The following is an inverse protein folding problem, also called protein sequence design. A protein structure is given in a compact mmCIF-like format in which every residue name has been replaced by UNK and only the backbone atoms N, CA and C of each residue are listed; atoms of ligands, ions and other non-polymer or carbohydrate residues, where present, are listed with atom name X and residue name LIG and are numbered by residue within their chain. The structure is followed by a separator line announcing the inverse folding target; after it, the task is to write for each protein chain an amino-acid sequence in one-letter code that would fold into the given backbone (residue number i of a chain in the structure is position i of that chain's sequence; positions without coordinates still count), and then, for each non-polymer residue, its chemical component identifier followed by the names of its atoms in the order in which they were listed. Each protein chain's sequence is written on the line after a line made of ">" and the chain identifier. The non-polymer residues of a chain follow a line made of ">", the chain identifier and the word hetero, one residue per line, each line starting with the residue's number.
data_IF_939470608851
#
_entry.id   IF_939470608851
#
_cell.length_a   1.000
_cell.length_b   1.000
_cell.length_c   1.000
_cell.angle_alpha   90.00
_cell.angle_beta   90.00
_cell.angle_gamma   90.00
#
_symmetry.space_group_name_H-M   'P 1'
#
loop_
_entity.id
_entity.type
_entity.pdbx_description
1 polymer ?
#
# COMPACT_ATOMS: atom_id res chain seq x y z
N UNK A 1 57.64 -5.76 -23.37
CA UNK A 1 56.48 -5.66 -24.24
C UNK A 1 55.41 -5.99 -24.32
N UNK A 2 54.65 -5.08 -24.23
CA UNK A 2 54.87 -3.70 -24.97
C UNK A 2 53.51 -2.74 -24.44
N UNK A 3 53.97 -1.43 -23.89
CA UNK A 3 52.55 -0.51 -24.12
C UNK A 3 51.58 -0.20 -25.03
N UNK A 4 50.23 0.02 -24.77
CA UNK A 4 49.70 1.22 -25.18
C UNK A 4 48.18 1.72 -24.75
N UNK A 5 48.48 2.83 -24.14
CA UNK A 5 47.30 3.75 -23.31
C UNK A 5 46.97 4.61 -25.02
N UNK A 6 45.75 5.00 -25.11
CA UNK A 6 44.90 6.56 -25.40
C UNK A 6 43.86 6.85 -24.87
N UNK A 7 43.96 8.02 -24.19
CA UNK A 7 42.76 9.17 -23.21
C UNK A 7 41.55 9.23 -24.58
N UNK A 8 40.75 9.38 -24.36
CA UNK A 8 39.96 11.04 -24.40
C UNK A 8 39.06 11.13 -23.79
N UNK A 9 38.83 12.04 -23.06
CA UNK A 9 37.64 12.90 -22.63
C UNK A 9 36.87 13.26 -23.49
N UNK A 10 35.32 14.05 -22.86
CA UNK A 10 34.42 14.91 -23.31
C UNK A 10 33.02 14.44 -23.38
N UNK A 11 32.36 15.26 -21.89
CA UNK A 11 31.08 16.41 -21.58
C UNK A 11 29.97 15.43 -21.82
N UNK A 12 29.27 15.43 -21.01
CA UNK A 12 27.79 15.80 -20.64
C UNK A 12 26.99 16.36 -21.93
N UNK A 13 25.56 15.22 -21.92
CA UNK A 13 24.78 16.85 -21.83
C UNK A 13 23.33 15.16 -21.21
N UNK A 14 22.60 16.29 -20.16
CA UNK A 14 21.63 15.71 -20.05
C UNK A 14 20.03 15.85 -20.97
N UNK A 15 19.61 14.83 -21.17
CA UNK A 15 18.43 15.39 -21.44
C UNK A 15 17.38 14.50 -20.73
N UNK A 16 16.74 15.21 -19.96
CA UNK A 16 15.86 14.95 -19.02
C UNK A 16 14.12 15.16 -20.36
N UNK A 17 13.56 14.29 -20.57
CA UNK A 17 12.23 13.40 -21.53
C UNK A 17 11.28 13.52 -20.67
N UNK A 18 10.22 14.31 -20.27
CA UNK A 18 9.12 13.96 -19.63
C UNK A 18 7.93 13.38 -20.97
N UNK A 19 7.98 12.69 -20.90
CA UNK A 19 6.78 11.97 -21.42
C UNK A 19 5.49 11.92 -21.06
N UNK A 20 4.94 13.07 -20.78
CA UNK A 20 3.18 13.25 -20.33
C UNK A 20 2.72 13.44 -21.29
N UNK A 21 1.25 12.92 -21.78
CA UNK A 21 0.35 13.19 -21.76
C UNK A 21 -0.43 13.42 -23.16
N UNK A 22 -0.72 12.12 -24.14
CA UNK A 22 -1.91 12.22 -25.25
C UNK A 22 -3.39 12.19 -24.29
N UNK A 23 -4.28 13.65 -24.10
CA UNK A 23 -5.69 13.55 -24.11
C UNK A 23 -5.45 14.82 -25.26
N UNK A 24 -7.10 14.57 -25.98
CA UNK A 24 -7.05 15.60 -27.22
C UNK A 24 -8.46 15.79 -26.70
N UNK A 25 -8.47 17.32 -26.91
CA UNK A 25 -9.39 18.26 -26.63
C UNK A 25 -9.06 19.23 -28.10
N UNK A 26 -9.49 19.08 -28.97
CA UNK A 26 -9.66 19.71 -30.29
C UNK A 26 -10.56 21.33 -29.90
N UNK A 27 -9.90 21.88 -29.62
CA UNK A 27 -10.86 23.26 -29.71
C UNK A 27 -9.87 24.10 -31.06
N UNK A 28 -9.90 24.17 -32.47
CA UNK A 28 -10.27 25.25 -33.05
C UNK A 28 -9.51 26.47 -33.01
N UNK A 29 -8.16 26.72 -33.74
CA UNK A 29 -8.14 28.37 -34.66
C UNK A 29 -7.62 29.24 -33.49
N UNK A 30 -6.50 30.13 -34.15
CA UNK A 30 -6.01 31.14 -34.00
C UNK A 30 -4.50 31.34 -34.21
N UNK A 31 -4.12 32.40 -35.48
CA UNK A 31 -2.82 32.35 -35.69
C UNK A 31 -1.60 33.35 -34.81
N UNK A 32 -0.72 32.53 -34.51
CA UNK A 32 -0.08 33.60 -33.77
C UNK A 32 0.82 34.63 -35.11
N UNK A 33 0.73 36.20 -34.45
CA UNK A 33 1.21 36.97 -35.21
C UNK A 33 2.77 37.09 -34.64
N UNK A 34 3.70 37.72 -35.70
CA UNK A 34 4.42 38.23 -35.54
C UNK A 34 4.90 39.44 -34.83
N UNK A 35 6.01 39.77 -33.13
CA UNK A 35 5.82 40.55 -32.68
C UNK A 35 6.96 41.09 -33.20
N UNK A 36 6.93 42.19 -34.19
CA UNK A 36 7.18 43.90 -34.09
C UNK A 36 8.01 44.63 -33.40
N UNK A 37 9.08 45.28 -32.88
CA UNK A 37 8.94 46.39 -32.35
C UNK A 37 8.24 47.56 -32.82
N UNK A 38 7.75 48.33 -31.19
CA UNK A 38 7.61 49.59 -31.33
C UNK A 38 7.98 50.33 -29.74
N UNK A 39 9.29 50.55 -29.55
CA UNK A 39 8.96 51.84 -28.38
C UNK A 39 8.28 53.14 -28.77
N UNK A 40 7.11 53.18 -28.52
CA UNK A 40 6.65 55.01 -28.12
C UNK A 40 6.24 54.98 -26.77
N UNK A 41 6.66 56.17 -26.72
CA UNK A 41 6.46 57.24 -25.92
C UNK A 41 5.76 56.74 -24.55
N UNK A 42 5.83 56.59 -23.32
CA UNK A 42 4.50 56.58 -21.92
C UNK A 42 4.63 57.96 -21.89
N UNK A 43 2.73 58.45 -22.24
CA UNK A 43 2.71 59.83 -21.17
C UNK A 43 2.40 59.27 -19.74
N UNK A 44 2.04 60.66 -18.96
CA UNK A 44 2.30 60.82 -17.44
C UNK A 44 1.00 59.68 -17.13
N UNK A 45 1.36 59.05 -16.00
CA UNK A 45 0.39 58.13 -15.14
C UNK A 45 -0.25 58.89 -15.09
N UNK A 46 -1.71 58.58 -15.40
CA UNK A 46 -3.16 58.85 -15.08
C UNK A 46 -3.76 57.68 -13.39
N UNK A 47 -3.50 58.42 -12.49
CA UNK A 47 -3.71 57.85 -11.59
C UNK A 47 -5.03 57.17 -11.58
N UNK A 48 -4.81 56.45 -12.35
CA UNK A 48 -6.48 55.24 -11.49
C UNK A 48 -6.85 55.53 -10.30
N UNK A 49 -7.59 55.68 -9.65
CA UNK A 49 -7.93 55.26 -8.40
C UNK A 49 -8.01 54.04 -8.34
N UNK A 50 -7.43 53.42 -7.71
CA UNK A 50 -7.30 52.05 -6.66
C UNK A 50 -8.27 52.20 -6.56
N UNK A 51 -9.89 51.61 -6.82
CA UNK A 51 -11.09 50.76 -5.58
C UNK A 51 -10.00 50.68 -4.30
N UNK A 52 -9.78 50.98 -3.04
CA UNK A 52 -9.36 50.61 -2.20
C UNK A 52 -10.42 49.28 -1.59
N UNK A 53 -10.45 48.53 -2.62
CA UNK A 53 -11.50 46.80 -1.85
C UNK A 53 -11.41 47.19 -0.29
N UNK A 54 -12.62 47.36 0.19
CA UNK A 54 -12.74 47.54 1.48
C UNK A 54 -12.00 45.81 2.10
N UNK A 55 -10.88 46.38 2.59
CA UNK A 55 -10.56 44.79 3.03
C UNK A 55 -11.20 44.35 4.48
N UNK A 56 -11.94 44.10 4.26
CA UNK A 56 -12.98 43.17 5.12
C UNK A 56 -11.87 42.07 5.93
N UNK A 57 -11.34 43.07 7.38
CA UNK A 57 -10.69 42.40 7.83
C UNK A 57 -11.50 41.01 8.88
N UNK A 58 -10.88 40.12 8.62
CA UNK A 58 -11.61 39.08 9.29
C UNK A 58 -12.09 39.52 11.08
N UNK A 59 -12.69 39.22 11.75
CA UNK A 59 -12.48 39.58 13.21
C UNK A 59 -12.18 38.44 14.11
N UNK A 60 -11.18 38.95 15.24
CA UNK A 60 -10.50 37.96 16.26
C UNK A 60 -11.31 37.16 16.51
N UNK A 61 -12.73 37.82 16.58
CA UNK A 61 -13.73 36.55 17.63
C UNK A 61 -14.11 35.12 16.56
N UNK A 62 -14.05 35.64 15.12
CA UNK A 62 -14.65 34.78 14.16
C UNK A 62 -13.14 33.51 14.16
N UNK A 63 -12.37 34.11 13.99
CA UNK A 63 -11.15 32.86 14.21
C UNK A 63 -11.38 32.71 15.26
N UNK A 64 -11.47 33.28 16.38
CA UNK A 64 -11.59 32.50 18.02
C UNK A 64 -12.56 31.26 17.95
N UNK A 65 -13.62 31.26 17.47
CA UNK A 65 -15.05 30.52 17.28
C UNK A 65 -14.50 29.62 16.18
N UNK A 66 -14.10 30.06 15.05
CA UNK A 66 -14.14 28.89 14.13
C UNK A 66 -13.00 27.64 14.75
N UNK A 67 -11.75 28.31 15.26
CA UNK A 67 -10.70 26.89 15.95
C UNK A 67 -11.37 26.50 16.77
N UNK A 68 -11.82 26.94 17.73
CA UNK A 68 -12.49 26.61 18.72
C UNK A 68 -13.72 25.57 18.41
N UNK A 69 -14.25 25.48 17.55
CA UNK A 69 -14.95 23.95 16.95
C UNK A 69 -14.19 22.96 15.92
N UNK A 70 -13.21 23.70 15.35
CA UNK A 70 -12.12 22.63 15.08
C UNK A 70 -11.22 21.99 15.78
N UNK A 71 -10.92 22.73 16.88
CA UNK A 71 -10.54 21.61 18.24
C UNK A 71 -11.05 20.42 18.43
N UNK A 72 -12.94 20.70 18.60
CA UNK A 72 -13.81 19.93 19.14
C UNK A 72 -14.11 18.68 18.20
N UNK A 73 -14.21 18.57 16.89
CA UNK A 73 -14.02 18.15 15.83
C UNK A 73 -13.20 17.24 15.64
N UNK A 74 -12.12 17.79 15.82
CA UNK A 74 -10.52 17.07 15.88
C UNK A 74 -10.40 16.10 16.34
N UNK A 75 -10.90 16.25 18.14
CA UNK A 75 -11.11 15.30 19.34
C UNK A 75 -12.11 14.09 19.15
N UNK A 76 -12.92 14.01 18.18
CA UNK A 76 -14.26 13.37 18.39
C UNK A 76 -13.25 12.34 16.92
N UNK A 77 -13.20 12.96 15.96
CA UNK A 77 -12.46 12.17 14.69
C UNK A 77 -11.17 11.16 15.49
N UNK A 78 -10.57 11.76 16.11
CA UNK A 78 -9.21 10.61 16.57
C UNK A 78 -9.42 9.66 17.26
N UNK A 79 -10.86 9.62 17.99
CA UNK A 79 -11.07 8.47 18.87
C UNK A 79 -11.41 7.23 17.47
N UNK A 80 -12.68 7.81 16.47
CA UNK A 80 -12.78 7.36 15.54
C UNK A 80 -12.19 6.40 14.61
N UNK A 81 -11.07 7.20 14.60
CA UNK A 81 -9.76 6.91 13.38
C UNK A 81 -9.12 5.46 14.40
N UNK A 82 -8.58 5.85 15.32
CA UNK A 82 -8.12 4.31 16.25
C UNK A 82 -8.96 3.20 16.12
N UNK A 83 -10.17 3.15 15.89
CA UNK A 83 -11.01 2.07 16.57
C UNK A 83 -10.74 1.74 14.88
N UNK A 84 -11.51 2.57 13.81
CA UNK A 84 -11.11 2.07 12.44
C UNK A 84 -10.18 1.87 12.04
N UNK A 85 -8.30 2.04 12.04
CA UNK A 85 -7.42 1.54 11.89
C UNK A 85 -7.12 0.70 12.64
N UNK A 86 -7.86 -0.25 13.57
CA UNK A 86 -6.98 -1.71 14.30
C UNK A 86 -8.60 -2.65 13.60
N UNK A 87 -9.87 -2.39 12.83
CA UNK A 87 -10.90 -2.86 12.13
C UNK A 87 -9.74 -3.36 10.68
N UNK A 88 -9.19 -1.97 10.19
CA UNK A 88 -9.01 -2.40 9.10
C UNK A 88 -7.39 -3.05 8.95
N UNK A 89 -6.54 -3.43 10.14
CA UNK A 89 -5.83 -4.44 9.97
C UNK A 89 -6.50 -6.03 10.08
N UNK A 90 -7.71 -5.72 10.87
CA UNK A 90 -8.26 -7.09 11.32
C UNK A 90 -8.74 -7.95 9.66
N UNK A 91 -9.23 -6.50 8.86
CA UNK A 91 -9.94 -6.95 7.57
C UNK A 91 -8.59 -7.70 6.55
N UNK A 92 -7.52 -6.63 6.75
CA UNK A 92 -6.40 -7.09 5.59
C UNK A 92 -5.90 -8.56 6.10
N UNK A 93 -6.23 -9.15 7.43
CA UNK A 93 -5.74 -9.98 8.32
C UNK A 93 -6.65 -11.72 7.35
N UNK A 94 -7.99 -11.11 7.38
CA UNK A 94 -8.77 -12.13 6.66
C UNK A 94 -8.91 -11.98 5.46
N UNK A 95 -8.43 -10.98 4.62
CA UNK A 95 -8.22 -11.44 3.08
C UNK A 95 -6.96 -11.90 2.95
N UNK A 96 -5.93 -11.72 3.93
CA UNK A 96 -4.64 -12.55 3.96
C UNK A 96 -4.49 -14.25 3.71
N UNK A 97 -5.30 -14.43 4.67
CA UNK A 97 -6.02 -16.00 5.03
C UNK A 97 -6.71 -16.63 3.75
N UNK A 98 -7.60 -15.55 3.20
CA UNK A 98 -8.41 -16.02 2.31
C UNK A 98 -7.31 -16.39 1.28
N UNK A 99 -5.97 -15.69 0.79
CA UNK A 99 -4.97 -15.45 0.02
C UNK A 99 -4.51 -16.30 0.27
N UNK A 100 -3.72 -17.12 1.11
CA UNK A 100 -3.04 -18.33 1.97
C UNK A 100 -3.76 -19.11 1.47
N UNK A 101 -4.91 -19.29 2.05
CA UNK A 101 -5.74 -20.89 1.71
C UNK A 101 -5.87 -21.38 0.23
N UNK A 102 -6.23 -19.79 -0.89
CA UNK A 102 -6.42 -20.43 -2.36
C UNK A 102 -5.02 -20.34 -3.04
N UNK A 103 -4.13 -20.39 -1.86
CA UNK A 103 -2.76 -20.71 -3.10
C UNK A 103 -2.10 -21.57 -2.42
N UNK A 104 -2.43 -21.91 -1.00
CA UNK A 104 -2.45 -23.27 -0.12
C UNK A 104 -2.93 -24.69 -0.96
N UNK A 105 -4.49 -24.12 -1.33
CA UNK A 105 -5.06 -25.50 -2.25
C UNK A 105 -4.52 -25.35 -3.74
N UNK A 106 -4.05 -24.30 -4.00
CA UNK A 106 -3.36 -24.31 -5.35
C UNK A 106 -1.92 -25.30 -5.50
N UNK A 107 -1.07 -24.74 -4.14
CA UNK A 107 -0.10 -25.53 -4.24
C UNK A 107 -0.42 -27.63 -3.79
N UNK A 108 -1.67 -27.76 -3.52
CA UNK A 108 -2.30 -29.28 -2.88
C UNK A 108 -2.06 -29.63 -4.69
N UNK A 109 -2.80 -28.93 -5.57
CA UNK A 109 -2.65 -30.02 -6.76
C UNK A 109 -1.79 -29.87 -7.50
N UNK A 110 -0.63 -29.18 -7.30
CA UNK A 110 0.75 -29.62 -7.48
C UNK A 110 1.63 -30.64 -6.52
N UNK A 111 1.02 -32.30 -6.55
CA UNK A 111 1.66 -32.94 -6.00
C UNK A 111 2.69 -33.12 -5.86
N UNK A 112 3.99 -32.58 -6.76
CA UNK A 112 4.98 -33.52 -6.22
C UNK A 112 5.10 -32.43 -5.23
N UNK A 113 4.59 -31.40 -4.72
CA UNK A 113 5.65 -30.21 -3.40
C UNK A 113 4.76 -30.15 -2.00
N UNK A 114 3.58 -30.63 -2.17
CA UNK A 114 2.37 -30.89 -1.01
C UNK A 114 2.48 -32.56 -0.40
N UNK A 115 3.71 -33.22 -0.79
CA UNK A 115 3.59 -34.63 -0.10
C UNK A 115 3.98 -34.90 1.41
N UNK A 116 4.47 -34.02 1.90
CA UNK A 116 5.30 -33.78 3.04
C UNK A 116 4.39 -32.83 4.27
N UNK A 117 4.47 -32.98 5.74
CA UNK A 117 4.03 -31.77 6.78
C UNK A 117 5.21 -30.46 6.26
N UNK A 118 3.73 -30.06 6.18
CA UNK A 118 4.45 -28.53 5.91
C UNK A 118 4.17 -27.89 7.00
N UNK A 119 5.45 -27.30 7.38
CA UNK A 119 5.84 -26.32 8.56
C UNK A 119 5.85 -24.99 8.32
N UNK A 120 5.33 -23.90 8.40
CA UNK A 120 5.79 -22.48 7.82
C UNK A 120 5.83 -21.68 8.71
N UNK A 121 6.65 -20.81 9.50
CA UNK A 121 6.23 -19.27 10.00
C UNK A 121 6.93 -18.49 9.02
N UNK A 122 6.68 -17.50 8.47
CA UNK A 122 7.14 -16.27 7.77
C UNK A 122 6.86 -14.85 8.89
N UNK A 123 7.46 -14.15 8.86
CA UNK A 123 6.72 -12.86 9.20
C UNK A 123 7.75 -11.62 8.58
N UNK A 124 8.44 -12.56 7.18
CA UNK A 124 9.77 -11.48 6.71
C UNK A 124 8.71 -10.92 5.35
N UNK A 125 8.65 -9.61 4.63
CA UNK A 125 8.11 -9.42 3.36
C UNK A 125 9.15 -10.32 2.68
N UNK A 126 7.85 -10.77 1.11
CA UNK A 126 8.47 -11.09 0.13
C UNK A 126 7.81 -12.57 -0.21
N UNK A 127 8.19 -13.26 -1.25
CA UNK A 127 7.42 -15.05 -1.34
C UNK A 127 7.62 -15.83 -0.02
N UNK A 128 6.20 -16.12 0.30
CA UNK A 128 6.24 -17.68 1.29
C UNK A 128 7.44 -18.50 0.45
N UNK A 129 8.30 -18.90 0.74
CA UNK A 129 9.67 -19.86 0.83
C UNK A 129 10.10 -20.91 1.64
N UNK A 130 10.22 -22.27 1.65
CA UNK A 130 10.40 -22.74 2.44
C UNK A 130 11.80 -22.56 2.94
N UNK A 131 12.45 -23.10 4.08
CA UNK A 131 14.19 -22.86 4.56
C UNK A 131 14.70 -23.56 3.17
N UNK A 132 14.05 -24.80 2.29
CA UNK A 132 14.91 -25.14 1.35
C UNK A 132 14.61 -24.35 0.28
N UNK A 133 13.98 -23.16 -0.05
CA UNK A 133 13.65 -22.12 -0.89
C UNK A 133 12.64 -22.54 -1.79
N UNK A 134 11.86 -23.64 -1.72
CA UNK A 134 10.79 -23.70 -2.65
C UNK A 134 9.30 -23.39 -1.94
N UNK A 135 8.67 -22.78 -3.14
CA UNK A 135 7.47 -22.20 -2.66
C UNK A 135 6.75 -22.88 -1.96
N UNK A 136 6.57 -22.89 -1.02
CA UNK A 136 5.42 -23.55 0.02
C UNK A 136 3.93 -23.06 -0.52
N UNK A 137 3.32 -21.98 -0.64
CA UNK A 137 2.44 -21.60 -1.06
C UNK A 137 2.63 -20.99 -2.14
N UNK A 138 2.58 -21.66 -3.58
CA UNK A 138 2.81 -20.68 -5.03
C UNK A 138 2.10 -19.07 -5.31
N UNK A 139 3.02 -18.04 -5.14
CA UNK A 139 2.31 -16.67 -5.30
C UNK A 139 1.86 -16.33 -4.48
N UNK A 140 1.92 -16.98 -2.98
CA UNK A 140 1.87 -16.10 -1.62
C UNK A 140 2.71 -15.25 -1.62
N UNK A 141 2.67 -13.76 -1.36
CA UNK A 141 3.66 -13.03 -0.92
C UNK A 141 3.09 -12.07 0.47
N UNK A 142 4.42 -12.20 1.08
CA UNK A 142 3.72 -11.60 2.59
C UNK A 142 4.23 -9.90 2.21
N UNK A 143 3.20 -9.13 2.50
CA UNK A 143 3.52 -7.64 2.87
C UNK A 143 4.32 -7.31 4.02
N UNK A 144 4.24 -6.23 4.20
CA UNK A 144 5.47 -5.54 5.73
C UNK A 144 4.35 -5.84 6.59
N UNK A 145 5.02 -6.30 7.83
CA UNK A 145 4.34 -5.67 9.44
C UNK A 145 3.23 -7.45 9.13
N UNK A 146 3.24 -8.03 8.53
CA UNK A 146 2.38 -9.81 8.67
C UNK A 146 2.99 -10.38 8.94
N UNK A 147 2.31 -11.23 9.78
CA UNK A 147 2.57 -12.79 10.30
C UNK A 147 1.72 -13.95 9.54
N UNK A 148 2.57 -14.64 8.78
CA UNK A 148 1.41 -15.77 8.66
C UNK A 148 1.90 -17.01 9.15
N UNK A 149 1.68 -17.97 9.50
CA UNK A 149 1.20 -19.70 10.02
C UNK A 149 0.60 -20.49 9.36
N UNK A 150 1.07 -21.43 8.87
CA UNK A 150 1.13 -22.06 7.50
C UNK A 150 1.12 -23.81 8.13
N UNK A 151 0.42 -24.86 8.48
CA UNK A 151 0.50 -26.20 8.57
C UNK A 151 -0.36 -27.12 7.69
N UNK A 152 0.48 -28.01 7.10
CA UNK A 152 -0.54 -29.01 6.51
C UNK A 152 0.38 -30.05 6.94
N UNK A 153 -0.75 -31.18 6.77
CA UNK A 153 -0.24 -32.59 7.50
C UNK A 153 -1.09 -33.43 6.62
N UNK A 154 -0.50 -34.37 5.22
CA UNK A 154 -1.01 -35.09 4.72
C UNK A 154 -1.46 -36.28 4.96
N UNK A 155 -0.95 -36.80 6.20
CA UNK A 155 -0.87 -38.17 7.14
C UNK A 155 -1.48 -37.80 7.51
N UNK A 156 -2.55 -37.25 7.51
CA UNK A 156 -3.75 -37.06 8.61
C UNK A 156 -5.26 -38.08 8.12
N UNK A 157 -5.37 -39.40 8.68
CA UNK A 157 -5.90 -40.29 8.66
C UNK A 157 -7.18 -40.53 9.77
N UNK A 158 -7.16 -39.73 10.39
CA UNK A 158 -8.20 -40.50 11.79
C UNK A 158 -9.45 -39.43 11.78
N UNK A 159 -10.40 -39.50 12.22
CA UNK A 159 -11.26 -38.73 12.64
C UNK A 159 -11.29 -37.36 13.95
N UNK A 160 -10.89 -36.23 13.13
CA UNK A 160 -10.20 -35.17 13.80
C UNK A 160 -9.18 -34.41 13.94
N UNK A 161 -7.89 -35.27 13.25
CA UNK A 161 -6.97 -35.38 12.87
C UNK A 161 -6.83 -33.79 11.95
N UNK A 162 -5.49 -32.95 12.81
CA UNK A 162 -5.63 -31.44 11.60
C UNK A 162 -5.35 -31.41 10.34
N UNK A 163 -5.67 -31.24 9.71
CA UNK A 163 -5.34 -31.44 7.75
C UNK A 163 -4.58 -30.27 8.07
N UNK A 164 -5.11 -28.91 7.77
CA UNK A 164 -4.38 -27.80 7.51
C UNK A 164 -4.78 -26.81 8.63
N UNK A 165 -3.70 -25.94 8.91
CA UNK A 165 -4.14 -24.78 9.44
C UNK A 165 -3.36 -23.40 9.76
N UNK A 166 -4.34 -22.63 9.57
CA UNK A 166 -3.43 -21.30 8.83
C UNK A 166 -3.86 -19.97 10.65
N UNK A 167 -2.74 -19.67 10.11
CA UNK A 167 -2.95 -18.52 11.49
C UNK A 167 -2.34 -17.15 10.54
N UNK A 168 -2.90 -16.16 10.32
CA UNK A 168 -2.82 -14.79 9.94
C UNK A 168 -3.38 -13.49 10.61
N UNK A 169 -2.16 -12.89 11.03
CA UNK A 169 -2.35 -11.45 11.83
C UNK A 169 -1.01 -10.23 11.00
N UNK A 170 -1.99 -9.31 10.90
CA UNK A 170 -1.09 -8.41 11.17
C UNK A 170 -0.72 -7.75 12.28
N UNK A 171 0.83 -7.43 12.30
CA UNK A 171 1.67 -7.24 13.44
C UNK A 171 1.40 -6.09 14.24
N UNK A 172 0.61 -5.12 13.75
CA UNK A 172 -0.16 -3.94 14.65
C UNK A 172 -1.43 -4.22 14.94
N UNK A 173 -2.17 -5.18 14.75
CA UNK A 173 -3.39 -6.05 15.54
C UNK A 173 -3.19 -6.85 16.73
N UNK A 174 -4.04 -6.60 17.79
CA UNK A 174 -4.12 -7.91 18.53
C UNK A 174 -4.55 -8.77 18.69
N UNK A 175 -5.53 -9.01 17.14
CA UNK A 175 -6.15 -9.89 16.86
C UNK A 175 -5.49 -10.74 15.61
N UNK A 176 -5.56 -11.93 15.61
CA UNK A 176 -5.59 -13.13 14.93
C UNK A 176 -6.48 -14.26 14.15
N UNK A 177 -6.53 -14.02 12.55
CA UNK A 177 -7.26 -14.69 12.13
C UNK A 177 -6.70 -16.29 12.35
N UNK A 178 -7.63 -17.51 12.18
CA UNK A 178 -7.28 -18.84 12.28
C UNK A 178 -8.07 -19.86 11.49
N UNK A 179 -7.59 -20.44 10.70
CA UNK A 179 -8.54 -21.45 10.07
C UNK A 179 -7.71 -22.78 10.24
N UNK A 180 -8.92 -23.62 10.25
CA UNK A 180 -8.62 -24.71 10.58
C UNK A 180 -9.05 -25.98 9.85
N UNK A 181 -8.94 -27.05 9.26
CA UNK A 181 -9.54 -28.31 8.64
C UNK A 181 -8.99 -29.51 9.60
N UNK A 182 -10.27 -30.10 9.69
CA UNK A 182 -9.88 -31.47 10.36
C UNK A 182 -10.21 -32.27 9.36
N UNK A 183 -9.84 -33.72 9.43
CA UNK A 183 -10.45 -34.92 8.74
C UNK A 183 -11.53 -35.28 9.18
N UNK A 184 -12.77 -35.47 8.00
CA UNK A 184 -13.60 -35.71 8.55
C UNK A 184 -14.63 -34.76 9.22
N UNK A 185 -13.91 -33.75 9.64
CA UNK A 185 -15.19 -32.80 10.98
C UNK A 185 -14.61 -31.15 10.18
N UNK A 186 -14.90 -31.21 8.97
CA UNK A 186 -15.33 -29.87 8.19
C UNK A 186 -14.06 -29.16 8.18
N UNK A 187 -14.43 -27.55 7.73
CA UNK A 187 -13.68 -26.64 8.15
C UNK A 187 -14.34 -25.86 8.90
N UNK A 188 -12.89 -24.95 9.58
CA UNK A 188 -13.21 -23.81 11.03
C UNK A 188 -12.50 -22.75 10.60
N UNK A 189 -13.38 -21.76 10.83
CA UNK A 189 -12.78 -19.83 10.66
C UNK A 189 -12.67 -19.35 12.10
N UNK A 190 -11.73 -19.31 12.88
CA UNK A 190 -11.93 -18.16 13.69
C UNK A 190 -11.85 -16.76 14.03
N UNK A 191 -12.24 -16.21 13.58
CA UNK A 191 -12.32 -14.36 13.52
C UNK A 191 -11.96 -14.09 15.22
N UNK A 192 -10.80 -12.80 15.44
CA UNK A 192 -10.65 -12.37 16.38
C UNK A 192 -10.07 -13.30 17.77
N UNK A 193 -9.54 -14.23 17.22
CA UNK A 193 -8.79 -15.37 18.09
C UNK A 193 -7.39 -14.11 18.94
N UNK A 194 -7.34 -14.36 20.23
CA UNK A 194 -5.95 -13.40 21.05
C UNK A 194 -4.97 -13.47 20.10
N UNK A 195 -4.11 -12.52 19.66
CA UNK A 195 -3.19 -12.67 19.36
C UNK A 195 -2.28 -12.84 20.32
N UNK A 196 -1.33 -14.01 20.87
CA UNK A 196 -0.32 -14.75 21.55
C UNK A 196 0.97 -14.86 20.65
N UNK A 197 2.42 -14.16 20.96
CA UNK A 197 3.34 -14.07 20.98
C UNK A 197 3.52 -12.91 20.06
N UNK A 198 5.03 -12.67 20.00
CA UNK A 198 5.40 -11.41 19.18
C UNK A 198 5.63 -11.46 17.39
N UNK A 199 5.09 -10.65 16.70
CA UNK A 199 5.70 -9.85 15.68
C UNK A 199 6.81 -8.95 16.16
#
# INVERSE_FOLDING_TARGET
>A
MSQTAINSTSQVHRKCSRRLGHFPWKLSGVAFRKRTEQREAQPAPEQCMRERDEEAGFTLIELLVASAIIVVLSGLAVQAYVIYRESSYHTIAMQMMGNTRTAMEAGKVDSERFTNNLFFISQTPGPATAMDGEDIVPGLTLPNDFYVYVFHNPGCQFVGCMEDYVITRHCKSGQRVIYSKAHDMGETVVYNAAAGGSC
#
